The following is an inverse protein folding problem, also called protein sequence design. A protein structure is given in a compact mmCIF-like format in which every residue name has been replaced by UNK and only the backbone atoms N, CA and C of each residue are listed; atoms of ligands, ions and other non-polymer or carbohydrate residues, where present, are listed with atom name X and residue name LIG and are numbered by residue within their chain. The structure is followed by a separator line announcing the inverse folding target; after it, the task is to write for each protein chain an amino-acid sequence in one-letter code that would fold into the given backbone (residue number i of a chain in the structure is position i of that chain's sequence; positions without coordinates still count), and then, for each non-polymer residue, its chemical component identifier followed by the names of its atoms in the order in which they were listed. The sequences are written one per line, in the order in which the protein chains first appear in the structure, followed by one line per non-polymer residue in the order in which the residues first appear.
data_IF_292583828245
#
_entry.id   IF_292583828245
#
_cell.length_a   1.000
_cell.length_b   1.000
_cell.length_c   1.000
_cell.angle_alpha   90.00
_cell.angle_beta   90.00
_cell.angle_gamma   90.00
#
_symmetry.space_group_name_H-M   'P 1'
#
loop_
_entity.id
_entity.type
_entity.pdbx_description
1 polymer ?
#
# COMPACT_ATOMS: atom_id res chain seq x y z
N UNK A 1 -34.66 -12.44 24.70
CA UNK A 1 -32.97 -12.34 25.27
C UNK A 1 -32.35 -12.44 24.03
N UNK A 2 -31.70 -11.88 23.61
CA UNK A 2 -30.58 -11.63 21.70
C UNK A 2 -29.35 -12.88 22.56
N UNK A 3 -29.26 -13.48 21.40
CA UNK A 3 -28.03 -14.45 21.67
C UNK A 3 -27.15 -13.28 20.88
N UNK A 4 -25.74 -13.10 21.35
CA UNK A 4 -24.93 -12.50 20.78
C UNK A 4 -24.05 -13.38 19.45
N UNK A 5 -24.02 -12.73 18.38
CA UNK A 5 -23.51 -12.98 17.26
C UNK A 5 -21.71 -12.66 17.46
N UNK A 6 -20.60 -13.49 17.67
CA UNK A 6 -19.62 -13.25 17.16
C UNK A 6 -18.71 -13.22 15.97
N UNK A 7 -18.20 -11.76 15.70
CA UNK A 7 -17.55 -11.35 14.77
C UNK A 7 -16.45 -12.78 14.26
N UNK A 8 -17.14 -13.13 12.76
CA UNK A 8 -15.94 -14.41 12.25
C UNK A 8 -14.93 -13.19 11.34
N UNK A 9 -14.05 -13.51 11.94
CA UNK A 9 -12.68 -12.99 11.07
C UNK A 9 -12.65 -14.19 9.91
N UNK A 10 -12.95 -13.72 8.60
CA UNK A 10 -13.00 -14.87 7.67
C UNK A 10 -10.85 -14.38 7.33
N UNK A 11 -9.79 -14.96 7.57
CA UNK A 11 -8.62 -14.96 7.08
C UNK A 11 -8.85 -15.54 5.52
N UNK A 12 -9.00 -14.54 4.61
CA UNK A 12 -8.65 -14.93 3.16
C UNK A 12 -7.13 -15.26 3.27
N UNK A 13 -6.90 -16.63 3.13
CA UNK A 13 -5.37 -16.86 2.46
C UNK A 13 -5.50 -16.31 0.79
N UNK A 14 -5.22 -15.20 1.05
CA UNK A 14 -5.03 -14.73 -0.85
C UNK A 14 -3.52 -15.33 -1.01
N UNK A 15 -2.76 -15.78 -1.68
CA UNK A 15 -1.73 -16.09 -1.95
C UNK A 15 -1.34 -14.52 -2.69
N UNK A 16 -0.72 -13.63 -2.22
CA UNK A 16 -0.68 -12.71 -2.83
C UNK A 16 0.68 -13.04 -3.70
N UNK A 17 0.80 -13.32 -4.84
CA UNK A 17 2.26 -13.53 -5.65
C UNK A 17 3.03 -12.09 -6.05
N UNK A 18 2.76 -11.60 -4.32
CA UNK A 18 3.74 -9.85 -4.44
C UNK A 18 5.40 -10.48 -4.52
N UNK A 19 5.64 -9.86 -5.18
CA UNK A 19 8.05 -9.78 -4.80
C UNK A 19 7.92 -9.64 -3.42
N UNK A 20 8.46 -10.59 -2.60
CA UNK A 20 9.06 -10.51 -1.27
C UNK A 20 10.61 -9.88 -2.02
N UNK A 21 10.97 -9.54 -1.36
CA UNK A 21 12.54 -8.66 -1.71
C UNK A 21 13.47 -9.83 -1.73
N UNK A 22 14.61 -9.66 -2.16
CA UNK A 22 16.38 -10.78 -2.00
C UNK A 22 16.18 -10.79 -0.52
N UNK A 23 15.96 -10.54 0.65
CA UNK A 23 16.18 -10.31 1.75
C UNK A 23 15.07 -10.55 2.62
N UNK A 24 13.50 -11.17 1.72
CA UNK A 24 12.49 -11.79 2.83
C UNK A 24 11.41 -11.12 2.83
N UNK A 25 11.53 -9.42 2.92
CA UNK A 25 10.73 -8.53 3.40
C UNK A 25 9.95 -8.02 2.22
N UNK A 26 8.42 -7.93 2.79
CA UNK A 26 7.28 -7.91 1.98
C UNK A 26 7.54 -6.24 0.85
N UNK A 27 7.77 -5.93 -0.12
CA UNK A 27 8.11 -4.85 -1.07
C UNK A 27 6.33 -4.20 -1.01
N UNK A 28 6.70 -3.11 -0.21
CA UNK A 28 5.09 -2.27 0.18
C UNK A 28 5.37 -0.76 -0.28
N UNK A 29 4.43 -0.22 -1.32
CA UNK A 29 4.95 1.36 -1.77
C UNK A 29 3.66 1.54 -0.80
N UNK A 30 3.77 2.83 -0.14
CA UNK A 30 3.00 3.90 0.77
C UNK A 30 2.67 5.22 -0.16
N UNK A 31 1.55 5.63 -0.38
CA UNK A 31 1.07 7.26 -0.75
C UNK A 31 2.18 8.39 -0.38
N UNK A 32 2.02 8.22 1.02
CA UNK A 32 3.04 9.46 1.64
C UNK A 32 3.32 9.11 3.01
N UNK A 33 4.27 9.75 3.28
CA UNK A 33 4.92 10.07 4.60
C UNK A 33 4.22 8.77 5.86
N UNK A 34 2.70 9.64 6.45
CA UNK A 34 2.21 9.21 7.67
C UNK A 34 2.01 7.54 7.23
N UNK A 35 1.33 7.40 5.76
CA UNK A 35 0.86 5.95 5.34
C UNK A 35 2.44 4.64 5.43
N UNK A 36 3.52 5.43 5.38
CA UNK A 36 4.80 4.48 4.75
C UNK A 36 5.08 4.38 6.67
N UNK A 37 5.10 5.47 7.09
CA UNK A 37 5.60 5.26 9.13
C UNK A 37 4.83 4.39 9.53
N UNK A 38 3.29 3.99 9.32
CA UNK A 38 2.26 3.33 9.68
C UNK A 38 2.51 1.80 9.38
N UNK A 39 2.84 1.72 8.32
CA UNK A 39 3.32 0.32 7.79
C UNK A 39 4.53 -0.11 8.41
N UNK A 40 5.49 0.77 8.29
CA UNK A 40 6.80 0.56 9.32
C UNK A 40 6.57 -0.02 10.86
N UNK A 41 5.59 1.13 11.38
CA UNK A 41 5.73 0.75 12.66
C UNK A 41 4.75 -0.51 12.95
N UNK A 42 3.78 -0.83 12.26
CA UNK A 42 3.50 -2.03 12.22
C UNK A 42 4.10 -3.67 11.61
N UNK A 43 4.65 -3.32 11.02
CA UNK A 43 5.05 -4.35 10.03
C UNK A 43 6.53 -4.34 10.10
N UNK A 44 7.33 -3.49 11.45
CA UNK A 44 8.24 -4.06 11.70
C UNK A 44 10.13 -4.26 10.19
N UNK A 45 10.49 -5.32 10.89
CA UNK A 45 10.96 -5.96 10.34
C UNK A 45 11.03 -6.71 8.97
N UNK A 46 9.36 -6.86 8.90
CA UNK A 46 8.98 -8.10 7.74
C UNK A 46 8.34 -7.07 6.47
N UNK A 47 8.61 -6.00 6.62
CA UNK A 47 8.43 -5.24 5.57
C UNK A 47 9.36 -4.19 5.14
N UNK A 48 9.71 -3.64 3.63
CA UNK A 48 10.22 -2.46 3.02
C UNK A 48 9.16 -1.78 2.78
N UNK A 49 8.68 -0.76 3.46
CA UNK A 49 8.34 0.29 3.44
C UNK A 49 8.65 1.30 2.59
N UNK A 50 8.10 2.32 1.72
CA UNK A 50 8.38 3.84 0.75
C UNK A 50 7.56 4.41 0.39
N UNK A 51 6.97 5.38 0.85
CA UNK A 51 6.51 6.28 0.09
C UNK A 51 6.53 6.87 -1.40
N UNK A 52 5.56 7.06 -2.05
CA UNK A 52 5.86 7.12 -3.75
C UNK A 52 5.95 8.63 -3.06
N UNK A 53 5.39 9.96 -2.73
CA UNK A 53 5.68 11.08 -2.64
C UNK A 53 6.94 10.95 -1.66
N UNK A 54 7.76 12.18 -2.46
CA UNK A 54 9.81 12.01 -2.21
C UNK A 54 9.27 12.85 -0.67
N UNK A 55 10.42 12.88 -0.01
CA UNK A 55 10.16 13.82 1.01
C UNK A 55 10.28 15.27 0.75
N UNK A 56 9.69 16.03 1.84
CA UNK A 56 9.44 17.66 1.34
C UNK A 56 8.39 17.80 0.19
N UNK A 57 7.81 16.55 -0.50
CA UNK A 57 7.25 16.74 -1.28
C UNK A 57 5.57 16.93 -0.96
N UNK A 58 4.22 18.23 -1.33
CA UNK A 58 3.34 18.36 -0.97
C UNK A 58 2.43 16.97 -1.57
N UNK A 59 2.17 16.09 -1.43
CA UNK A 59 1.50 14.88 -1.83
C UNK A 59 0.47 15.04 -2.53
N UNK A 60 -0.55 15.98 -2.19
CA UNK A 60 -1.58 16.53 -3.05
C UNK A 60 -1.58 17.09 -4.53
N UNK A 61 0.02 17.68 -4.45
CA UNK A 61 0.06 18.01 -5.85
C UNK A 61 1.67 17.10 -6.64
N UNK A 62 2.03 15.92 -6.03
CA UNK A 62 2.54 15.71 -6.50
C UNK A 62 2.09 14.40 -7.73
N UNK A 63 2.83 14.81 -8.90
CA UNK A 63 2.79 13.52 -9.83
C UNK A 63 3.60 12.12 -10.14
N UNK A 64 3.27 11.53 -10.34
CA UNK A 64 3.62 10.46 -11.02
C UNK A 64 4.69 10.20 -11.90
N UNK A 65 5.80 9.87 -12.25
CA UNK A 65 6.41 9.68 -13.08
C UNK A 65 5.57 8.25 -13.94
N UNK A 66 6.13 8.56 -15.14
CA UNK A 66 5.83 6.93 -15.88
C UNK A 66 6.66 5.68 -15.39
N UNK A 67 8.08 6.30 -15.14
CA UNK A 67 8.65 5.44 -14.07
C UNK A 67 8.07 4.91 -12.96
N UNK A 68 7.51 5.41 -12.17
CA UNK A 68 6.93 5.49 -10.79
C UNK A 68 6.00 4.64 -10.56
N UNK A 69 4.81 4.24 -11.92
CA UNK A 69 4.23 3.81 -11.93
C UNK A 69 4.48 2.47 -12.25
N UNK A 70 5.13 2.83 -13.23
CA UNK A 70 5.58 1.36 -13.63
C UNK A 70 6.36 0.21 -12.35
N UNK A 71 7.07 1.20 -11.37
CA UNK A 71 7.11 0.37 -10.61
C UNK A 71 6.73 -0.15 -9.45
N UNK A 72 5.28 0.72 -9.47
CA UNK A 72 4.38 0.10 -8.10
C UNK A 72 4.19 -1.68 -8.49
N UNK A 73 3.87 -2.08 -10.06
CA UNK A 73 3.53 -3.21 -10.70
C UNK A 73 3.91 -4.77 -9.80
N UNK A 74 5.42 -3.82 -9.55
CA UNK A 74 6.59 -4.55 -9.12
C UNK A 74 6.10 -5.25 -7.31
N UNK A 75 5.70 -3.99 -6.96
CA UNK A 75 5.29 -4.30 -5.32
C UNK A 75 4.24 -5.52 -5.05
N UNK A 76 4.92 -6.00 -3.23
CA UNK A 76 3.57 -6.49 -2.75
C UNK A 76 2.62 -5.92 -2.96
N UNK A 77 2.27 -4.62 -2.08
CA UNK A 77 1.08 -3.90 -1.86
C UNK A 77 1.51 -2.51 -2.04
N UNK A 78 0.01 -1.78 -1.98
CA UNK A 78 -0.30 -0.45 -2.15
C UNK A 78 -0.99 -0.28 -0.68
N UNK A 79 -0.44 0.76 0.08
CA UNK A 79 -1.06 1.15 1.16
C UNK A 79 -1.43 2.73 0.67
N UNK A 80 -2.54 3.36 0.23
CA UNK A 80 -3.16 4.47 0.03
C UNK A 80 -4.41 5.12 0.47
N UNK A 81 -4.48 6.35 0.41
CA UNK A 81 -5.72 6.95 0.88
C UNK A 81 -6.17 7.47 -0.36
N UNK A 82 -7.46 6.63 -0.81
CA UNK A 82 -7.76 7.36 -2.05
C UNK A 82 -9.25 8.26 -2.38
N UNK A 83 -8.77 9.20 -2.94
CA UNK A 83 -9.17 10.88 -3.66
C UNK A 83 -7.97 11.82 -2.80
N UNK A 84 -7.00 11.12 -2.51
CA UNK A 84 -5.81 12.13 -1.45
C UNK A 84 -4.95 12.68 -2.54
N UNK A 85 -4.27 12.16 -3.32
CA UNK A 85 -3.29 12.05 -4.55
C UNK A 85 -3.81 11.41 -5.51
N UNK A 86 -4.05 12.43 -6.72
CA UNK A 86 -5.08 11.76 -8.07
C UNK A 86 -4.18 11.35 -8.84
N UNK A 87 -3.25 11.77 -8.98
CA UNK A 87 -1.94 10.61 -9.79
C UNK A 87 -1.57 9.10 -9.63
N UNK A 88 -2.05 9.35 -8.13
CA UNK A 88 -1.62 7.81 -7.25
C UNK A 88 -3.37 7.07 -7.40
N UNK A 89 -3.97 7.42 -7.68
CA UNK A 89 -5.65 7.34 -7.82
C UNK A 89 -5.77 6.46 -9.23
N UNK A 90 -5.22 7.13 -10.21
CA UNK A 90 -4.83 6.86 -11.71
C UNK A 90 -4.31 5.47 -11.75
N UNK A 91 -2.59 5.92 -10.77
CA UNK A 91 -1.94 4.67 -11.34
C UNK A 91 -2.27 3.17 -10.57
N UNK A 92 -3.05 3.24 -9.66
CA UNK A 92 -3.86 2.42 -9.26
C UNK A 92 -4.64 1.47 -10.02
N UNK A 93 -5.35 2.18 -10.53
CA UNK A 93 -6.58 1.86 -11.49
C UNK A 93 -5.63 0.91 -12.90
N UNK A 94 -4.92 1.37 -13.50
CA UNK A 94 -3.96 0.52 -14.02
C UNK A 94 -3.05 -0.55 -14.00
N UNK A 95 -2.68 -0.95 -12.66
CA UNK A 95 -1.72 -1.34 -12.05
C UNK A 95 -2.13 -2.84 -11.46
N UNK A 96 -1.85 -4.19 -11.86
CA UNK A 96 -2.34 -5.76 -11.49
C UNK A 96 -0.93 -6.18 -11.00
N UNK A 97 -1.51 -6.83 -10.06
CA UNK A 97 -0.60 -7.70 -9.11
C UNK A 97 -0.31 -7.29 -7.75
N UNK A 98 0.01 -5.95 -7.41
CA UNK A 98 0.04 -5.72 -5.77
C UNK A 98 -1.27 -6.09 -5.52
N UNK A 99 -1.57 -6.34 -3.94
CA UNK A 99 -2.85 -6.11 -3.17
C UNK A 99 -2.62 -4.36 -3.24
N UNK A 100 -3.58 -3.85 -3.13
CA UNK A 100 -4.33 -2.42 -2.87
C UNK A 100 -5.27 -2.24 -1.90
N UNK A 101 -4.50 -1.85 -0.93
CA UNK A 101 -5.70 -1.28 0.34
C UNK A 101 -5.49 0.09 -0.10
N UNK A 102 -7.08 0.29 0.40
CA UNK A 102 -7.66 2.00 0.62
C UNK A 102 -7.49 1.70 2.00
N UNK A 103 -6.78 2.74 2.61
CA UNK A 103 -6.54 3.12 4.24
C UNK A 103 -7.59 4.78 4.58
N UNK A 104 -9.06 4.27 5.30
CA UNK A 104 -9.92 5.56 5.71
C UNK A 104 -9.31 5.13 7.40
N UNK A 105 -9.13 6.20 8.25
CA UNK A 105 -9.21 5.97 9.63
C UNK A 105 -10.44 5.87 9.98
#
# INVERSE_FOLDING_TARGET
AGAARAPSWHSASATATGTTAADGRIQVAASFYPIQYLAQAIGGEHVDAAAVTPTNVEPHDYELSPRDVTSLSGKAAILYVSGFQPSLDDAVAQVSGPTVTNHVF
#
